data_IF_126603137058
#
_entry.id   IF_126603137058
#
_cell.length_a   1.000
_cell.length_b   1.000
_cell.length_c   1.000
_cell.angle_alpha   90.00
_cell.angle_beta   90.00
_cell.angle_gamma   90.00
#
_symmetry.space_group_name_H-M   'P 1'
#
loop_
_entity.id
_entity.type
_entity.pdbx_description
1 polymer ?
#
# COMPACT_ATOMS: atom_id res chain seq x y z
N UNK A 1 13.76 -0.24 -24.93
CA UNK A 1 13.26 -1.45 -24.43
C UNK A 1 12.58 -0.80 -22.81
N UNK A 2 11.68 -1.67 -22.24
CA UNK A 2 11.26 -1.36 -21.09
C UNK A 2 11.32 -3.13 -20.22
N UNK A 3 12.00 -2.75 -19.06
CA UNK A 3 12.04 -3.81 -18.40
C UNK A 3 11.10 -4.37 -17.21
N UNK A 4 10.32 -5.26 -16.57
CA UNK A 4 9.32 -5.85 -15.85
C UNK A 4 9.87 -6.92 -15.44
N UNK A 5 10.04 -7.14 -14.07
CA UNK A 5 10.53 -8.11 -13.71
C UNK A 5 9.15 -8.34 -12.72
N UNK A 6 8.40 -9.40 -12.62
CA UNK A 6 7.08 -10.07 -12.56
C UNK A 6 7.35 -11.27 -11.26
N UNK A 7 6.81 -11.00 -10.44
CA UNK A 7 7.01 -11.54 -8.78
C UNK A 7 5.68 -11.91 -8.60
N UNK A 8 4.81 -13.29 -9.10
CA UNK A 8 3.90 -13.72 -8.76
C UNK A 8 3.25 -14.08 -7.36
N UNK A 9 4.39 -14.56 -6.66
CA UNK A 9 4.26 -14.87 -5.10
C UNK A 9 3.57 -16.09 -5.02
N UNK A 10 2.57 -15.74 -3.94
CA UNK A 10 1.61 -16.87 -2.93
C UNK A 10 0.27 -16.95 -3.78
N UNK A 11 -0.27 -18.19 -3.22
CA UNK A 11 -1.72 -18.41 -3.30
C UNK A 11 -2.27 -17.53 -4.63
N UNK A 12 -3.53 -17.26 -4.85
CA UNK A 12 -3.95 -16.33 -5.91
C UNK A 12 -3.21 -15.76 -6.96
N UNK A 13 -1.68 -15.21 -6.04
CA UNK A 13 -1.09 -14.42 -7.12
C UNK A 13 -0.44 -14.63 -8.85
N UNK A 14 -0.39 -16.04 -8.38
CA UNK A 14 0.08 -16.32 -9.99
C UNK A 14 -0.96 -17.02 -11.10
N UNK A 15 -2.20 -16.29 -10.71
CA UNK A 15 -3.58 -16.60 -11.15
C UNK A 15 -3.56 -15.56 -11.77
N UNK A 16 -3.80 -14.23 -10.97
CA UNK A 16 -3.95 -13.08 -11.42
C UNK A 16 -2.58 -12.40 -12.38
N UNK A 17 -1.38 -12.95 -11.77
CA UNK A 17 -0.21 -12.62 -13.13
C UNK A 17 -0.62 -13.45 -14.02
N UNK A 18 -0.64 -14.12 -14.10
CA UNK A 18 -0.75 -14.82 -15.39
C UNK A 18 -1.82 -14.10 -16.48
N UNK A 19 -3.25 -13.44 -15.85
CA UNK A 19 -4.44 -12.44 -16.36
C UNK A 19 -3.57 -11.10 -16.48
N UNK A 20 -2.54 -11.19 -15.52
CA UNK A 20 -2.11 -9.35 -16.18
C UNK A 20 -0.79 -9.73 -17.15
N UNK A 21 -0.02 -11.05 -17.86
CA UNK A 21 0.71 -11.28 -18.46
C UNK A 21 0.20 -11.71 -19.95
N UNK A 22 -1.31 -11.50 -19.89
CA UNK A 22 -2.23 -11.50 -21.36
C UNK A 22 -2.62 -9.99 -21.88
N UNK A 23 -2.47 -8.99 -20.74
CA UNK A 23 -2.89 -7.94 -21.54
C UNK A 23 -0.92 -7.25 -21.25
N UNK A 24 -0.32 -7.54 -20.37
CA UNK A 24 1.07 -7.41 -21.26
C UNK A 24 1.37 -7.59 -22.83
N UNK A 25 1.35 -8.72 -22.78
CA UNK A 25 1.56 -9.72 -24.25
C UNK A 25 0.53 -8.77 -25.27
N UNK A 26 -0.45 -8.24 -25.12
CA UNK A 26 -1.25 -7.61 -26.33
C UNK A 26 -0.19 -6.32 -26.27
N UNK A 27 -0.07 -5.68 -25.46
CA UNK A 27 1.07 -4.18 -25.53
C UNK A 27 2.59 -4.51 -26.01
N UNK A 28 2.83 -5.57 -25.80
CA UNK A 28 4.00 -5.83 -26.55
C UNK A 28 4.24 -5.85 -28.00
N UNK A 29 3.01 -5.85 -28.78
CA UNK A 29 2.89 -5.25 -30.26
C UNK A 29 3.04 -4.10 -30.94
N UNK A 30 2.76 -3.53 -29.72
CA UNK A 30 3.16 -1.25 -30.02
C UNK A 30 4.29 -1.12 -28.90
N UNK A 31 4.75 -1.72 -27.35
CA UNK A 31 5.88 -1.69 -27.16
C UNK A 31 6.63 -2.31 -26.70
N UNK A 32 7.80 -1.75 -26.86
CA UNK A 32 9.24 -2.31 -26.59
C UNK A 32 8.79 -2.97 -24.95
N UNK A 33 8.51 -4.06 -24.52
CA UNK A 33 8.75 -4.21 -23.33
C UNK A 33 9.03 -5.79 -22.96
N UNK A 34 10.21 -6.33 -22.24
CA UNK A 34 10.75 -7.63 -21.75
C UNK A 34 10.33 -7.89 -20.62
N UNK A 35 9.98 -8.69 -20.06
CA UNK A 35 9.72 -9.20 -18.94
C UNK A 35 10.39 -10.69 -18.00
N UNK A 36 10.58 -10.63 -17.30
CA UNK A 36 11.05 -11.96 -16.52
C UNK A 36 10.40 -12.25 -15.24
N UNK A 37 10.27 -13.48 -15.04
CA UNK A 37 9.69 -13.83 -13.82
C UNK A 37 10.55 -14.53 -13.11
N UNK A 38 10.13 -14.73 -11.43
CA UNK A 38 10.86 -14.64 -10.43
C UNK A 38 10.33 -15.47 -9.03
N UNK A 39 10.92 -16.07 -8.58
CA UNK A 39 9.88 -16.67 -6.87
C UNK A 39 10.23 -15.67 -6.19
N UNK A 40 8.74 -15.35 -5.00
CA UNK A 40 9.16 -14.43 -4.02
C UNK A 40 7.76 -14.86 -3.38
N UNK A 41 8.20 -14.28 -1.83
CA UNK A 41 7.50 -14.74 -0.48
C UNK A 41 7.81 -16.10 -0.39
N UNK A 42 6.92 -16.84 0.05
CA UNK A 42 6.22 -18.53 0.38
C UNK A 42 6.70 -19.29 -0.84
N UNK A 43 6.74 -18.98 -1.86
CA UNK A 43 7.06 -19.97 -2.93
C UNK A 43 8.67 -19.74 -2.80
N UNK A 44 8.98 -18.77 -2.49
CA UNK A 44 10.97 -18.53 -2.60
C UNK A 44 11.23 -19.20 -1.25
N UNK A 45 10.47 -18.98 -0.25
CA UNK A 45 10.89 -19.94 0.92
C UNK A 45 11.06 -21.16 1.07
N UNK A 46 10.02 -21.49 0.26
CA UNK A 46 9.92 -23.75 -0.30
C UNK A 46 10.75 -23.62 -1.33
N UNK A 47 11.59 -23.05 -1.88
CA UNK A 47 13.16 -23.37 -2.51
C UNK A 47 13.97 -22.87 -2.30
N UNK A 48 14.53 -21.25 -1.88
CA UNK A 48 15.27 -21.09 -0.94
C UNK A 48 15.54 -21.11 0.22
N UNK A 49 15.09 -21.11 1.11
CA UNK A 49 14.49 -20.60 2.62
C UNK A 49 14.58 -19.56 2.78
N UNK A 50 14.24 -18.55 2.12
CA UNK A 50 14.25 -16.71 2.37
C UNK A 50 13.57 -16.24 1.25
N UNK A 51 12.54 -15.48 2.06
CA UNK A 51 11.10 -14.51 1.11
C UNK A 51 11.71 -13.49 0.22
N UNK A 52 13.12 -13.64 -0.06
CA UNK A 52 13.54 -12.52 -1.27
C UNK A 52 14.89 -12.57 -1.46
N UNK A 53 15.24 -13.37 -2.49
CA UNK A 53 17.07 -13.27 -2.41
C UNK A 53 17.28 -12.39 -3.22
N UNK A 54 18.96 -12.27 -2.76
CA UNK A 54 19.69 -11.30 -3.32
C UNK A 54 19.77 -11.16 -4.84
N UNK A 55 19.51 -12.16 -5.58
CA UNK A 55 19.85 -12.38 -6.52
C UNK A 55 18.19 -11.58 -7.37
N UNK A 56 17.10 -11.43 -7.20
CA UNK A 56 15.72 -11.13 -6.92
C UNK A 56 15.94 -9.27 -6.62
N UNK A 57 16.18 -9.73 -5.54
CA UNK A 57 16.89 -7.96 -5.17
C UNK A 57 17.23 -7.21 -6.28
N UNK A 58 18.40 -7.94 -6.90
CA UNK A 58 19.26 -7.08 -7.55
C UNK A 58 18.90 -6.68 -9.10
N UNK A 59 17.85 -7.89 -9.80
CA UNK A 59 16.73 -7.98 -10.93
C UNK A 59 15.77 -6.50 -10.51
N UNK A 60 14.79 -6.57 -9.40
CA UNK A 60 14.09 -5.75 -9.19
C UNK A 60 14.87 -4.31 -9.14
N UNK A 61 15.65 -4.04 -9.01
CA UNK A 61 17.20 -2.54 -9.14
C UNK A 61 17.06 -2.56 -10.22
N UNK A 62 17.55 -3.31 -11.43
CA UNK A 62 17.47 -3.08 -12.43
C UNK A 62 16.59 -2.91 -13.40
N UNK A 63 14.95 -3.60 -13.09
CA UNK A 63 14.08 -3.35 -13.68
C UNK A 63 13.63 -2.31 -13.77
N UNK A 64 12.73 -1.53 -14.69
CA UNK A 64 11.62 0.06 -14.74
C UNK A 64 10.64 -0.24 -13.75
N UNK A 65 9.91 -1.58 -13.50
CA UNK A 65 8.79 -1.84 -13.04
C UNK A 65 8.90 -3.42 -12.28
N UNK A 66 8.69 -3.33 -11.39
CA UNK A 66 8.27 -4.50 -10.21
C UNK A 66 6.17 -4.75 -10.63
N UNK A 67 6.05 -6.00 -10.97
CA UNK A 67 4.48 -6.77 -10.58
C UNK A 67 4.74 -7.26 -10.18
N UNK A 68 4.14 -7.72 -8.84
CA UNK A 68 3.84 -8.53 -7.94
C UNK A 68 2.59 -9.00 -7.95
N UNK A 69 2.29 -10.33 -7.90
CA UNK A 69 0.70 -11.03 -7.60
C UNK A 69 -0.08 -10.73 -6.15
N UNK A 70 0.52 -11.80 -5.35
CA UNK A 70 0.53 -11.81 -3.98
C UNK A 70 1.23 -12.72 -2.61
N UNK A 71 1.23 -12.23 -1.45
CA UNK A 71 2.16 -12.58 -0.70
C UNK A 71 1.82 -13.19 0.50
N UNK A 72 2.41 -14.01 1.19
CA UNK A 72 1.50 -14.79 2.49
C UNK A 72 0.78 -16.09 2.74
N UNK A 73 0.79 -16.58 3.56
CA UNK A 73 -0.30 -17.51 3.43
C UNK A 73 -0.53 -18.39 4.88
N UNK A 74 -1.18 -19.43 5.23
CA UNK A 74 -1.44 -20.33 6.73
C UNK A 74 0.01 -20.92 6.57
N UNK A 75 0.81 -21.35 5.83
CA UNK A 75 1.63 -22.33 5.93
C UNK A 75 2.98 -21.86 5.88
N UNK A 76 3.17 -20.65 6.20
CA UNK A 76 4.40 -19.70 7.03
C UNK A 76 3.92 -19.05 8.05
N UNK A 77 2.74 -19.12 8.22
CA UNK A 77 2.46 -18.15 9.71
C UNK A 77 3.26 -18.60 10.98
N UNK A 78 3.72 -19.87 11.28
CA UNK A 78 4.31 -20.46 12.22
C UNK A 78 6.25 -20.29 12.26
N UNK A 79 6.54 -19.37 11.16
CA UNK A 79 7.76 -19.12 11.13
C UNK A 79 8.39 -18.04 12.24
N UNK A 80 9.68 -17.74 12.07
CA UNK A 80 9.92 -16.51 12.59
C UNK A 80 9.78 -15.18 12.07
N UNK A 81 9.87 -14.49 12.81
CA UNK A 81 9.09 -13.12 12.33
C UNK A 81 10.17 -12.89 10.75
N UNK A 82 11.78 -13.22 11.04
CA UNK A 82 12.22 -12.68 9.40
C UNK A 82 12.21 -13.43 8.14
N UNK A 83 11.80 -14.55 8.76
CA UNK A 83 11.37 -15.49 7.42
C UNK A 83 9.92 -15.50 6.59
N UNK A 84 9.26 -14.86 7.45
CA UNK A 84 8.08 -14.16 7.01
C UNK A 84 7.60 -14.11 5.39
N UNK A 85 7.06 -14.49 4.84
CA UNK A 85 6.64 -13.99 3.10
C UNK A 85 6.45 -12.70 3.14
N UNK A 86 5.93 -11.57 4.31
CA UNK A 86 6.07 -10.33 3.71
C UNK A 86 7.39 -9.66 4.49
N UNK A 87 7.90 -10.44 5.12
CA UNK A 87 9.18 -9.28 5.04
C UNK A 87 9.92 -9.76 4.38
N UNK A 88 9.84 -10.41 3.71
CA UNK A 88 9.95 -10.20 1.79
C UNK A 88 10.05 -9.08 0.80
N UNK A 89 8.39 -8.78 0.88
CA UNK A 89 7.51 -7.51 0.43
C UNK A 89 8.11 -6.17 1.23
N UNK A 90 8.44 -6.16 2.58
CA UNK A 90 8.36 -4.77 3.50
C UNK A 90 10.26 -4.74 2.96
N UNK A 91 11.18 -5.88 3.09
CA UNK A 91 12.69 -5.66 2.21
C UNK A 91 12.65 -5.03 1.20
N UNK A 92 11.86 -5.45 -0.33
CA UNK A 92 11.30 -5.25 -1.50
C UNK A 92 10.67 -3.55 -1.00
N UNK A 93 9.90 -3.07 -0.82
CA UNK A 93 9.62 -1.41 -0.76
C UNK A 93 11.13 -0.58 0.14
N UNK A 94 11.44 -1.51 0.88
CA UNK A 94 12.43 -0.50 1.51
C UNK A 94 14.38 -0.40 0.62
N UNK A 95 14.41 -1.83 -0.07
CA UNK A 95 15.34 -0.98 -0.87
C UNK A 95 14.95 -0.53 -2.25
N UNK A 96 14.33 -0.47 -3.17
CA UNK A 96 13.24 0.00 -3.67
C UNK A 96 12.91 1.54 -3.06
N UNK A 97 13.07 2.10 -2.17
CA UNK A 97 12.33 3.14 -1.69
C UNK A 97 11.45 3.58 -2.29
N UNK A 98 10.48 2.77 -2.18
CA UNK A 98 8.71 2.92 -2.54
C UNK A 98 8.23 3.58 -1.30
N UNK A 99 8.49 4.45 -1.19
CA UNK A 99 8.21 5.09 -0.10
C UNK A 99 6.61 5.76 0.08
N UNK A 100 5.71 6.02 -0.85
CA UNK A 100 4.37 6.61 -1.48
C UNK A 100 3.53 5.40 -1.71
N UNK A 101 2.47 4.64 -1.10
CA UNK A 101 1.61 4.02 -1.57
C UNK A 101 0.86 4.31 -2.21
N UNK A 102 -0.14 4.12 -3.05
CA UNK A 102 -1.31 4.67 -3.71
C UNK A 102 -2.14 3.51 -4.01
N UNK A 103 -4.02 3.89 -3.37
CA UNK A 103 -4.90 3.20 -3.04
C UNK A 103 -5.32 3.97 -3.91
N UNK A 104 -6.14 4.05 -5.16
CA UNK A 104 -7.18 4.21 -5.29
C UNK A 104 -8.24 3.36 -4.80
N UNK A 105 -9.61 3.92 -4.33
CA UNK A 105 -11.02 3.34 -4.09
C UNK A 105 -12.22 4.07 -5.05
N UNK A 106 -12.51 3.45 -5.77
CA UNK A 106 -13.40 4.03 -6.80
C UNK A 106 -14.69 3.32 -7.00
N UNK A 107 -16.04 3.53 -6.82
CA UNK A 107 -17.06 3.00 -6.77
C UNK A 107 -17.87 3.00 -8.22
N UNK A 108 -17.42 2.63 -8.80
CA UNK A 108 -18.24 2.15 -10.49
C UNK A 108 -19.68 2.00 -10.43
N UNK A 109 -20.26 2.67 -11.54
CA UNK A 109 -21.70 2.82 -11.18
C UNK A 109 -21.99 1.46 -12.14
N UNK A 110 -21.88 -0.12 -12.43
CA UNK A 110 -21.63 -0.88 -12.64
C UNK A 110 -21.79 -1.89 -11.54
N UNK A 111 -21.32 -1.53 -10.69
CA UNK A 111 -21.01 -2.33 -9.22
C UNK A 111 -21.12 -1.86 -8.26
N UNK A 112 -22.30 -0.88 -8.44
CA UNK A 112 -22.21 -0.10 -6.98
C UNK A 112 -23.60 -0.81 -6.27
N UNK A 113 -24.31 -1.73 -6.70
CA UNK A 113 -25.13 -2.59 -5.73
C UNK A 113 -24.19 -4.17 -4.92
N UNK A 114 -23.01 -3.98 -5.39
CA UNK A 114 -21.83 -4.66 -4.57
C UNK A 114 -21.39 -4.57 -3.49
N UNK A 115 -21.54 -2.79 -3.43
CA UNK A 115 -21.35 -2.71 -2.34
C UNK A 115 -22.01 -3.05 -0.68
N UNK A 116 -21.12 -3.29 0.51
CA UNK A 116 -21.95 -3.72 1.68
C UNK A 116 -22.85 -2.01 2.25
N UNK A 117 -22.85 -1.18 1.54
CA UNK A 117 -22.87 0.16 2.22
C UNK A 117 -24.58 0.53 1.01
N UNK A 118 -25.42 1.63 1.51
CA UNK A 118 -26.36 1.86 0.46
C UNK A 118 -26.02 2.72 -0.36
N UNK A 119 -26.59 2.15 -1.74
CA UNK A 119 -26.44 2.95 -2.73
C UNK A 119 -25.93 4.72 -3.02
N UNK A 120 -27.05 5.63 -2.00
CA UNK A 120 -27.26 6.36 -1.80
C UNK A 120 -25.78 7.14 -0.79
N UNK A 121 -25.43 6.31 -0.21
CA UNK A 121 -23.92 6.91 0.38
C UNK A 121 -22.63 6.61 -0.23
N UNK A 122 -22.47 5.39 -1.10
CA UNK A 122 -21.08 5.25 -1.92
C UNK A 122 -21.48 5.60 -3.39
N UNK A 123 -22.63 6.48 -4.04
CA UNK A 123 -22.93 6.88 -5.41
C UNK A 123 -21.72 7.99 -5.35
N UNK A 124 -20.50 7.95 -6.77
CA UNK A 124 -20.27 9.10 -6.75
C UNK A 124 -18.73 8.66 -5.74
N UNK A 125 -18.43 7.74 -5.06
CA UNK A 125 -17.07 7.83 -4.58
C UNK A 125 -16.12 7.59 -5.59
N UNK A 126 -15.17 8.64 -5.23
CA UNK A 126 -13.80 8.48 -5.64
C UNK A 126 -12.51 9.03 -4.77
N UNK A 127 -12.04 7.94 -4.11
CA UNK A 127 -11.12 8.60 -3.12
C UNK A 127 -9.87 8.01 -3.41
N UNK A 128 -8.69 8.48 -3.20
CA UNK A 128 -7.05 8.15 -3.48
C UNK A 128 -6.66 8.13 -1.82
N UNK A 129 -6.32 7.06 -1.56
CA UNK A 129 -4.98 6.84 -0.76
C UNK A 129 -3.75 6.78 -0.93
N UNK A 130 -3.26 7.95 -0.18
CA UNK A 130 -1.50 8.09 -0.46
C UNK A 130 -1.21 7.54 0.98
N UNK A 131 -0.75 6.21 1.14
CA UNK A 131 0.21 5.85 2.56
C UNK A 131 1.19 6.31 2.43
N UNK A 132 2.16 6.88 3.07
CA UNK A 132 3.58 6.50 4.10
C UNK A 132 3.82 4.85 4.11
N UNK A 133 5.03 4.29 3.70
CA UNK A 133 4.95 2.73 3.26
C UNK A 133 6.21 2.43 3.97
N UNK A 134 7.43 3.54 4.08
CA UNK A 134 8.78 2.72 4.51
C UNK A 134 8.88 3.41 5.92
N UNK A 135 8.42 4.15 6.50
CA UNK A 135 8.25 4.81 8.31
C UNK A 135 7.62 4.16 9.34
N UNK A 136 7.19 4.38 10.25
CA UNK A 136 6.06 4.41 11.21
C UNK A 136 6.34 3.28 11.71
N UNK A 137 5.24 2.60 12.37
CA UNK A 137 5.41 1.45 13.30
C UNK A 137 5.94 0.27 12.79
N UNK A 138 5.79 0.16 11.29
CA UNK A 138 6.43 -0.95 10.98
C UNK A 138 7.60 -0.99 10.85
N UNK A 139 8.53 0.12 10.95
CA UNK A 139 10.05 0.00 10.51
C UNK A 139 10.39 0.39 11.73
N UNK A 140 9.75 1.13 12.82
CA UNK A 140 10.27 2.00 14.08
C UNK A 140 10.76 1.43 14.73
N UNK A 141 12.14 1.53 15.59
CA UNK A 141 13.08 0.51 16.06
C UNK A 141 13.35 1.31 17.61
N UNK A 142 13.61 0.78 18.86
CA UNK A 142 13.49 -0.88 19.30
C UNK A 142 11.99 -1.38 18.59
N UNK A 143 12.15 -2.47 18.55
CA UNK A 143 11.03 -2.75 18.56
C UNK A 143 11.39 -4.64 19.51
N UNK A 144 10.46 -5.20 20.21
CA UNK A 144 10.54 -6.48 20.68
C UNK A 144 9.55 -7.07 21.63
N UNK A 145 9.84 -8.25 22.00
CA UNK A 145 9.13 -8.90 22.86
C UNK A 145 10.32 -9.75 23.98
N UNK A 146 10.01 -9.09 24.97
CA UNK A 146 11.14 -9.22 26.06
C UNK A 146 10.47 -9.70 27.54
N UNK A 147 11.37 -10.12 28.65
CA UNK A 147 10.60 -10.62 29.61
C UNK A 147 11.12 -9.07 30.78
N UNK A 148 9.86 -9.28 31.37
CA UNK A 148 10.27 -8.17 32.33
C UNK A 148 10.14 -8.03 33.96
N UNK A 149 10.08 -8.56 35.05
CA UNK A 149 9.69 -8.86 36.03
C UNK A 149 9.15 -9.88 35.96
N UNK A 150 9.60 -11.27 34.92
CA UNK A 150 8.42 -12.64 35.03
C UNK A 150 7.41 -12.25 34.24
N UNK A 151 7.64 -11.01 33.90
CA UNK A 151 6.13 -10.97 32.79
C UNK A 151 6.62 -10.67 31.13
N UNK A 152 6.51 -11.40 29.91
CA UNK A 152 6.43 -11.08 28.40
C UNK A 152 5.65 -9.23 28.26
N UNK A 153 6.58 -8.33 27.92
CA UNK A 153 6.27 -6.89 27.56
C UNK A 153 6.66 -7.15 26.03
N UNK A 154 5.64 -6.79 25.34
CA UNK A 154 5.61 -6.46 23.76
C UNK A 154 5.89 -4.62 23.63
N UNK A 155 7.06 -4.77 22.64
CA UNK A 155 7.04 -3.20 22.02
C UNK A 155 7.28 -3.14 20.63
N UNK A 156 7.03 -2.03 19.84
CA UNK A 156 7.18 -1.54 18.73
C UNK A 156 7.30 -0.04 18.98
N UNK A 157 8.10 0.58 18.16
CA UNK A 157 8.00 2.57 18.21
C UNK A 157 7.28 2.56 16.84
N UNK A 158 6.85 4.11 17.01
CA UNK A 158 6.05 4.89 15.60
C UNK A 158 6.94 5.65 15.60
N UNK A 159 7.68 5.69 14.32
CA UNK A 159 9.26 7.08 14.55
C UNK A 159 8.91 7.33 12.78
N UNK A 160 8.94 9.03 12.79
CA UNK A 160 9.19 9.35 11.21
C UNK A 160 9.90 10.84 11.57
N UNK A 161 10.57 10.56 10.33
CA UNK A 161 11.12 11.89 10.65
C UNK A 161 10.73 13.18 9.54
N UNK A 162 10.95 14.38 9.51
CA UNK A 162 10.39 15.47 8.75
C UNK A 162 10.81 15.18 7.21
N UNK A 163 11.84 14.46 6.88
CA UNK A 163 11.91 14.22 5.01
C UNK A 163 10.64 13.37 4.76
N UNK A 164 10.78 12.02 5.80
CA UNK A 164 9.45 11.15 5.37
C UNK A 164 8.47 11.57 4.91
N UNK A 165 7.82 12.40 6.07
CA UNK A 165 6.39 13.30 5.95
C UNK A 165 6.26 13.89 4.89
N UNK A 166 7.80 14.95 4.77
CA UNK A 166 7.22 15.98 3.39
C UNK A 166 7.53 15.42 2.03
N UNK A 167 7.83 14.29 1.60
CA UNK A 167 8.06 13.51 0.77
C UNK A 167 6.84 13.28 0.55
N UNK A 168 6.11 12.21 1.47
CA UNK A 168 5.02 11.72 1.06
C UNK A 168 3.71 12.76 1.10
N UNK A 169 3.53 13.75 2.10
CA UNK A 169 3.19 14.92 1.25
C UNK A 169 2.93 15.69 0.21
N UNK A 170 4.01 15.71 -0.08
CA UNK A 170 4.17 16.09 -1.91
C UNK A 170 3.79 15.48 -2.81
N UNK A 171 3.88 14.04 -2.85
CA UNK A 171 2.81 13.10 -3.40
C UNK A 171 1.42 13.02 -3.36
N UNK A 172 1.02 13.26 -2.29
CA UNK A 172 -0.66 13.96 -2.21
C UNK A 172 -1.50 14.94 -2.82
N UNK A 173 -0.24 16.06 -2.51
CA UNK A 173 -0.75 17.28 -2.89
C UNK A 173 -0.60 17.24 -4.52
N UNK A 174 0.42 16.99 -4.77
CA UNK A 174 0.52 16.83 -6.24
C UNK A 174 -0.51 15.70 -7.27
N UNK A 175 -1.14 14.88 -6.28
CA UNK A 175 -2.45 14.08 -6.85
C UNK A 175 -3.30 15.08 -6.64
N UNK A 176 -3.41 15.46 -5.79
CA UNK A 176 -5.03 16.34 -5.82
C UNK A 176 -4.68 17.55 -6.56
N UNK A 177 -3.91 18.23 -7.21
CA UNK A 177 -3.99 19.24 -7.93
C UNK A 177 -4.29 18.25 -9.41
N UNK A 178 -4.55 17.14 -9.12
CA UNK A 178 -4.80 16.14 -11.01
C UNK A 178 -6.11 15.56 -10.74
N UNK A 179 -6.61 16.01 -9.44
CA UNK A 179 -8.10 15.35 -9.13
C UNK A 179 -8.81 16.59 -8.60
N UNK A 180 -9.67 16.96 -7.57
CA UNK A 180 -10.78 17.50 -7.05
C UNK A 180 -9.93 18.88 -5.98
N UNK A 181 -8.41 18.53 -6.22
CA UNK A 181 -7.69 19.61 -5.40
C UNK A 181 -8.12 19.78 -3.93
N UNK A 182 -8.44 18.57 -3.32
CA UNK A 182 -8.49 18.77 -2.20
C UNK A 182 -7.66 17.61 -1.08
N UNK A 183 -6.88 17.70 0.09
CA UNK A 183 -6.22 16.54 0.93
C UNK A 183 -6.65 16.83 1.77
N UNK A 184 -6.94 15.51 2.78
CA UNK A 184 -7.76 15.03 3.79
C UNK A 184 -6.38 14.25 4.66
N UNK A 185 -5.43 15.10 5.76
CA UNK A 185 -4.62 14.50 6.03
C UNK A 185 -4.85 13.96 7.71
N UNK A 186 -4.65 12.60 8.15
CA UNK A 186 -4.80 11.49 8.79
C UNK A 186 -4.00 11.42 9.72
N UNK A 187 -4.46 12.12 11.14
CA UNK A 187 -3.19 11.72 12.25
C UNK A 187 -4.04 11.30 13.51
N UNK A 188 -3.48 11.52 14.90
CA UNK A 188 -3.69 11.32 15.95
C UNK A 188 -3.00 12.56 16.89
N UNK A 189 -2.80 13.79 16.46
CA UNK A 189 -1.98 14.22 16.83
C UNK A 189 -2.79 15.16 18.00
N UNK A 190 -3.81 15.03 18.80
CA UNK A 190 -4.46 15.21 20.00
C UNK A 190 -3.73 14.32 20.96
N UNK A 191 -2.98 12.98 21.12
CA UNK A 191 -2.28 12.21 21.96
C UNK A 191 -1.00 11.45 21.57
N UNK A 192 -0.67 11.66 20.07
CA UNK A 192 1.08 11.21 19.81
C UNK A 192 1.50 12.48 19.11
N UNK A 193 3.26 12.64 19.87
CA UNK A 193 3.90 13.76 19.31
C UNK A 193 4.50 13.53 17.83
N UNK A 194 4.63 12.07 17.67
CA UNK A 194 4.80 12.02 16.13
C UNK A 194 3.66 12.08 15.25
N UNK A 195 2.72 12.25 15.78
CA UNK A 195 1.49 12.66 14.97
C UNK A 195 1.46 14.17 15.19
N UNK A 196 1.41 14.99 16.00
CA UNK A 196 1.69 16.48 16.22
C UNK A 196 2.92 16.95 14.92
N UNK A 197 3.92 16.19 14.90
CA UNK A 197 4.69 16.81 14.13
C UNK A 197 4.63 16.21 12.56
N UNK A 198 3.99 15.16 12.42
CA UNK A 198 2.97 14.42 10.63
C UNK A 198 2.44 15.94 10.20
N UNK A 199 1.41 16.21 11.62
CA UNK A 199 0.21 17.64 11.13
C UNK A 199 1.26 19.19 10.60
N UNK A 200 1.76 19.00 11.55
CA UNK A 200 3.03 20.33 11.59
C UNK A 200 3.85 20.46 10.16
N UNK A 201 4.24 19.48 10.32
CA UNK A 201 5.17 19.13 8.65
C UNK A 201 4.06 19.30 7.34
N UNK A 202 3.55 18.68 7.12
CA UNK A 202 2.06 18.72 6.31
C UNK A 202 1.76 20.00 5.93
N UNK A 203 1.27 20.65 6.91
CA UNK A 203 0.86 21.90 6.90
C UNK A 203 1.77 23.10 6.67
N UNK A 204 3.29 23.19 7.05
CA UNK A 204 4.10 23.74 6.37
C UNK A 204 4.35 23.30 4.92
N UNK A 205 4.44 22.24 4.25
CA UNK A 205 4.68 21.98 2.84
C UNK A 205 3.06 22.44 2.43
N UNK A 206 2.25 22.25 2.69
CA UNK A 206 0.89 22.86 2.51
C UNK A 206 0.94 24.12 2.09
N UNK A 207 1.50 25.12 3.04
CA UNK A 207 2.19 26.46 3.46
C UNK A 207 2.47 27.19 2.03
N UNK A 208 3.84 26.36 2.48
CA UNK A 208 4.98 26.72 1.34
C UNK A 208 4.92 26.43 0.02
N UNK A 209 4.26 25.37 -0.43
CA UNK A 209 4.31 25.22 -1.92
C UNK A 209 2.96 24.41 -2.46
N UNK A 210 1.92 24.61 -1.56
CA UNK A 210 0.48 23.72 -2.15
C UNK A 210 -0.75 24.70 -2.11
N UNK A 211 -0.56 26.10 -1.54
CA UNK A 211 -1.36 26.88 -1.26
C UNK A 211 -2.98 27.26 -2.48
N UNK A 212 -2.69 26.42 -2.90
CA UNK A 212 -3.87 26.24 -4.66
C UNK A 212 -5.15 25.05 -4.17
N UNK A 213 -4.18 23.84 -3.36
CA UNK A 213 -5.19 22.75 -2.42
C UNK A 213 -5.71 23.18 -1.21
N UNK A 214 -7.13 22.59 -1.63
CA UNK A 214 -7.53 22.24 0.15
C UNK A 214 -6.97 21.44 1.24
N UNK A 215 -6.30 21.60 2.12
CA UNK A 215 -6.00 21.18 3.31
C UNK A 215 -7.05 20.90 4.38
N UNK A 216 -7.55 20.15 4.76
CA UNK A 216 -8.21 19.73 5.73
C UNK A 216 -6.92 18.02 7.17
N UNK A 217 -6.99 18.82 8.33
CA UNK A 217 -6.72 17.42 8.97
C UNK A 217 -7.89 16.82 9.75
N UNK A 218 -7.86 15.38 9.78
CA UNK A 218 -9.19 14.61 10.80
C UNK A 218 -8.13 13.60 11.35
N UNK A 219 -8.49 13.79 12.70
CA UNK A 219 -8.02 12.07 13.59
C UNK A 219 -8.73 11.10 13.14
N UNK A 220 -7.63 10.16 13.19
CA UNK A 220 -7.98 8.86 12.42
C UNK A 220 -9.39 8.07 12.92
N UNK A 221 -9.60 8.00 14.22
CA UNK A 221 -11.01 7.46 14.78
C UNK A 221 -12.09 8.30 13.95
N UNK A 222 -12.05 9.58 13.78
CA UNK A 222 -12.87 10.35 13.31
C UNK A 222 -12.95 10.43 11.54
N UNK A 223 -11.70 9.94 11.13
CA UNK A 223 -12.07 9.64 9.71
C UNK A 223 -12.79 8.49 9.43
N UNK A 224 -12.10 7.29 9.93
CA UNK A 224 -12.68 6.28 9.90
C UNK A 224 -14.39 5.81 9.97
N UNK A 225 -15.24 7.18 11.10
CA UNK A 225 -16.75 7.15 10.63
C UNK A 225 -16.68 7.86 9.85
N UNK A 226 -16.70 9.24 9.29
CA UNK A 226 -16.85 9.95 8.03
C UNK A 226 -16.39 9.37 6.71
N UNK A 227 -15.32 8.35 6.47
CA UNK A 227 -15.59 7.12 5.87
C UNK A 227 -16.42 6.26 5.12
N UNK A 228 -17.04 6.04 5.85
CA UNK A 228 -18.25 5.04 6.18
C UNK A 228 -19.44 6.38 5.62
N UNK A 229 -19.53 7.44 6.45
CA UNK A 229 -21.10 8.25 6.62
C UNK A 229 -21.18 8.94 5.17
N UNK A 230 -20.01 9.43 4.98
CA UNK A 230 -19.97 10.29 3.97
C UNK A 230 -19.11 10.15 2.76
N UNK A 231 -18.52 9.07 1.82
CA UNK A 231 -17.16 9.17 1.29
C UNK A 231 -16.89 9.67 0.55
N UNK A 232 -17.76 10.04 -0.07
CA UNK A 232 -18.22 11.23 -1.00
C UNK A 232 -17.50 12.49 -1.25
N UNK A 233 -17.05 13.01 -0.08
CA UNK A 233 -16.79 14.21 0.46
C UNK A 233 -15.12 14.06 0.36
N UNK A 234 -14.57 13.14 0.58
CA UNK A 234 -13.26 12.89 0.15
C UNK A 234 -12.50 12.86 -1.17
N UNK A 235 -11.45 13.29 -1.11
CA UNK A 235 -10.51 12.69 -2.45
C UNK A 235 -9.51 12.33 -2.28
N UNK A 236 -8.52 13.13 -1.73
CA UNK A 236 -7.22 12.61 -1.27
C UNK A 236 -6.84 12.41 0.05
N UNK A 237 -6.72 11.53 0.26
CA UNK A 237 -6.71 11.10 1.56
C UNK A 237 -5.10 10.79 1.88
N UNK A 238 -4.40 11.43 3.10
CA UNK A 238 -2.87 11.70 3.14
C UNK A 238 -3.23 10.44 4.57
N UNK A 239 -2.06 9.74 5.12
CA UNK A 239 -2.14 9.07 6.13
C UNK A 239 -0.44 8.79 6.18
N UNK A 240 -0.18 8.39 7.26
CA UNK A 240 0.92 7.35 8.04
C UNK A 240 0.68 5.87 7.47
N UNK A 241 1.93 5.23 7.73
CA UNK A 241 2.27 3.57 7.09
C UNK A 241 0.53 2.59 7.98
N UNK A 242 0.48 2.62 9.21
CA UNK A 242 -0.50 2.20 9.73
C UNK A 242 -2.22 2.71 9.88
N UNK A 243 -2.18 3.69 9.67
CA UNK A 243 -3.62 4.53 9.63
C UNK A 243 -3.79 4.51 8.31
N UNK A 244 -2.77 4.07 7.22
CA UNK A 244 -2.85 4.40 5.64
C UNK A 244 -3.46 2.92 5.38
N UNK A 245 -2.97 2.68 6.00
CA UNK A 245 -3.30 0.44 5.92
C UNK A 245 -4.85 0.25 6.15
N UNK A 246 -5.26 0.69 7.16
CA UNK A 246 -6.61 0.24 7.83
C UNK A 246 -7.72 1.16 7.17
N UNK A 247 -7.08 1.96 6.99
CA UNK A 247 -8.22 3.27 6.24
C UNK A 247 -8.45 3.06 4.03
N UNK A 248 -7.36 2.42 4.04
CA UNK A 248 -7.50 2.49 2.60
C UNK A 248 -8.60 0.77 2.10
N UNK A 249 -7.90 -0.01 3.40
CA UNK A 249 -8.72 -1.34 3.49
C UNK A 249 -10.48 -0.96 3.80
N UNK A 250 -10.66 -0.21 4.13
CA UNK A 250 -11.94 0.56 4.71
C UNK A 250 -12.73 1.26 3.56
N UNK A 251 -11.92 1.89 3.11
CA UNK A 251 -12.39 2.91 1.55
C UNK A 251 -12.67 1.69 0.56
N UNK A 252 -11.19 0.63 0.46
CA UNK A 252 -11.62 -0.67 -0.57
C UNK A 252 -12.88 -1.31 -0.53
N UNK A 253 -13.37 -1.32 0.69
CA UNK A 253 -14.63 -2.27 1.27
C UNK A 253 -16.12 -1.75 0.77
N UNK A 254 -15.71 -0.37 0.80
CA UNK A 254 -17.17 0.78 0.49
C UNK A 254 -17.13 0.85 -1.29
N UNK A 255 -16.19 -0.03 -1.84
CA UNK A 255 -16.22 -0.21 -3.88
C UNK A 255 -17.22 -1.11 -3.82
N UNK A 256 -16.95 -2.24 -3.07
CA UNK A 256 -17.87 -3.52 -3.04
C UNK A 256 -17.33 -4.57 -3.74
N UNK A 257 -15.78 -4.61 -4.24
CA UNK A 257 -15.25 -5.18 -5.39
C UNK A 257 -13.73 -5.00 -5.06
N UNK A 258 -13.26 -5.64 -3.88
CA UNK A 258 -11.66 -5.57 -3.57
C UNK A 258 -10.55 -5.42 -4.92
N UNK A 259 -11.46 -7.06 -5.40
CA UNK A 259 -10.33 -7.76 -6.69
C UNK A 259 -10.09 -6.60 -8.06
N UNK A 260 -11.37 -5.31 -7.87
CA UNK A 260 -10.91 -4.29 -8.51
C UNK A 260 -10.07 -3.35 -8.69
N UNK A 261 -9.22 -3.33 -7.42
CA UNK A 261 -8.76 -2.88 -6.97
C UNK A 261 -7.19 -2.59 -7.06
N UNK A 262 -6.06 -1.49 -7.48
CA UNK A 262 -5.08 -1.75 -8.12
C UNK A 262 -4.24 -1.02 -6.66
N UNK A 263 -3.00 -1.03 -6.84
CA UNK A 263 -2.06 -0.78 -5.64
C UNK A 263 -0.45 -0.45 -6.32
N UNK A 264 -0.43 1.03 -6.46
CA UNK A 264 1.16 0.99 -6.58
C UNK A 264 2.02 1.64 -5.57
N UNK A 265 3.32 1.32 -5.41
CA UNK A 265 4.18 1.71 -4.34
C UNK A 265 5.26 2.09 -4.88
N UNK A 266 5.16 3.42 -5.05
CA UNK A 266 6.54 4.46 -5.74
C UNK A 266 7.51 4.80 -5.10
N UNK A 267 8.74 4.87 -5.40
CA UNK A 267 9.49 6.28 -5.07
C UNK A 267 10.10 6.86 -6.14
N UNK A 268 11.16 7.37 -6.23
CA UNK A 268 11.64 8.32 -7.06
C UNK A 268 12.28 7.87 -8.53
N UNK A 269 12.78 6.49 -8.17
CA UNK A 269 12.63 6.30 -9.45
C UNK A 269 12.23 4.88 -9.78
N UNK A 270 11.92 3.64 -8.78
CA UNK A 270 10.67 2.70 -9.17
C UNK A 270 9.73 2.86 -8.31
N UNK A 271 8.84 1.47 -9.13
CA UNK A 271 7.66 1.30 -8.71
C UNK A 271 6.99 -0.20 -8.71
N UNK A 272 6.77 -0.56 -7.67
CA UNK A 272 5.71 -1.82 -7.44
C UNK A 272 4.25 -1.71 -7.84
N UNK A 273 3.95 -2.52 -8.72
CA UNK A 273 2.31 -2.60 -9.18
C UNK A 273 1.91 -3.81 -8.13
N UNK A 274 0.82 -3.82 -7.72
CA UNK A 274 0.15 -5.30 -6.99
C UNK A 274 -1.28 -4.94 -6.96
N UNK A 275 -1.98 -6.07 -6.96
CA UNK A 275 -3.31 -6.10 -6.68
C UNK A 275 -3.54 -5.36 -4.99
N UNK A 276 -4.71 -4.79 -4.90
CA UNK A 276 -4.79 -4.75 -2.78
C UNK A 276 -4.86 -5.81 -2.11
N UNK A 277 -6.09 -6.60 -3.04
CA UNK A 277 -6.32 -7.84 -2.13
C UNK A 277 -4.63 -8.95 -1.85
N UNK A 278 -5.14 -9.72 -0.99
CA UNK A 278 -4.02 -10.75 -0.32
C UNK A 278 -4.16 -12.02 -1.21
N UNK A 279 -3.01 -12.80 -0.85
CA UNK A 279 -3.18 -14.02 -1.20
C UNK A 279 -4.31 -15.33 -1.50
N UNK A 280 -5.60 -14.54 -0.75
CA UNK A 280 -6.52 -15.31 -0.89
C UNK A 280 -6.42 -17.17 -1.14
N UNK A 281 -6.08 -17.78 -0.32
CA UNK A 281 -5.23 -18.72 -0.27
C UNK A 281 -6.56 -20.17 0.05
N UNK A 282 -7.99 -19.59 -0.02
CA UNK A 282 -9.11 -20.14 0.55
C UNK A 282 -9.81 -21.00 -1.21
N UNK A 283 -9.36 -19.83 -2.02
CA UNK A 283 -10.04 -19.92 -3.26
C UNK A 283 -8.85 -19.99 -4.66
N UNK A 284 -7.66 -19.97 -3.88
CA UNK A 284 -6.21 -20.16 -5.02
C UNK A 284 -6.64 -21.80 -5.43
N UNK A 285 -6.33 -21.74 -7.01
CA UNK A 285 -6.03 -22.93 -7.63
C UNK A 285 -7.34 -23.24 -8.47
N UNK A 286 -9.13 -22.23 -7.87
CA UNK A 286 -10.14 -22.52 -8.79
C UNK A 286 -10.42 -21.64 -9.99
N UNK A 287 -9.59 -20.95 -9.94
CA UNK A 287 -9.68 -19.83 -11.44
C UNK A 287 -11.38 -19.30 -11.20
N UNK A 288 -11.97 -18.59 -10.12
CA UNK A 288 -12.82 -18.20 -10.07
C UNK A 288 -12.97 -16.64 -9.23
#
# INVERSE_FOLDING_TARGET
>A
MKKILILPGDGIGQEVTNECLKVISYFQKDCEIEYTEDLFGGASIDVHGEPLTKEVLKKAMEADAVLLGAVGGPKWEQLEHNLKPEKGLLTLRKELEAFANLRPGKVFPALIDASSLKKSIVKGTDIFVVRELTGGIYFGEPRYIKEVDGKKVGANNLIYSEDEIARVARVAFEIARKRRNKVTSLDKANVLEVMQLWRDVVSEIHSNEFKDVELDHLYIDNAAMQVIKRPSTFDVILAGNLFGDIISDEVAELTGSLGMLPSASIGNKYGIYEPVHGSAPDIAGQNI
#
